data_IF_411700003364
#
_entry.id   IF_411700003364
#
_cell.length_a   1.000
_cell.length_b   1.000
_cell.length_c   1.000
_cell.angle_alpha   90.00
_cell.angle_beta   90.00
_cell.angle_gamma   90.00
#
_symmetry.space_group_name_H-M   'P 1'
#
loop_
_entity.id
_entity.type
_entity.pdbx_description
1 polymer ?
#
# COMPACT_ATOMS: atom_id res chain seq x y z
N UNK A 1 -12.00 32.40 -13.04
CA UNK A 1 -10.58 32.57 -14.24
C UNK A 1 -9.34 31.10 -14.16
N UNK A 2 -9.68 30.51 -14.72
CA UNK A 2 -8.40 29.14 -14.64
C UNK A 2 -7.35 29.84 -15.55
N UNK A 3 -6.14 29.71 -14.96
CA UNK A 3 -4.71 29.93 -15.31
C UNK A 3 -4.81 28.94 -16.69
N UNK A 4 -5.05 29.00 -18.11
CA UNK A 4 -4.84 28.06 -18.71
C UNK A 4 -2.76 28.94 -18.98
N UNK A 5 -2.25 27.62 -18.20
CA UNK A 5 -0.81 27.51 -18.56
C UNK A 5 -0.93 26.35 -19.85
N UNK A 6 -0.29 27.14 -21.42
CA UNK A 6 0.01 26.36 -22.32
C UNK A 6 1.67 26.19 -22.41
N UNK A 7 2.42 24.98 -22.24
CA UNK A 7 3.92 25.03 -22.32
C UNK A 7 3.91 26.15 -23.89
N UNK A 8 4.65 26.99 -23.99
CA UNK A 8 4.82 28.20 -24.74
C UNK A 8 6.75 27.24 -25.72
N UNK A 9 7.43 26.17 -25.07
CA UNK A 9 8.19 25.91 -25.27
C UNK A 9 8.11 24.55 -25.49
N UNK A 10 9.03 23.71 -26.19
CA UNK A 10 9.49 22.34 -26.42
C UNK A 10 9.70 21.87 -25.28
N UNK A 11 9.44 20.36 -24.19
CA UNK A 11 9.49 20.20 -23.32
C UNK A 11 9.33 18.53 -23.23
N UNK A 12 9.36 17.67 -21.85
CA UNK A 12 9.26 16.14 -21.73
C UNK A 12 7.27 16.80 -21.68
N UNK A 13 6.84 17.59 -21.11
CA UNK A 13 5.61 17.67 -20.67
C UNK A 13 4.76 18.30 -21.80
N UNK A 14 3.29 17.92 -22.04
CA UNK A 14 2.70 17.92 -23.31
C UNK A 14 0.98 18.21 -22.64
N UNK A 15 0.05 18.94 -23.44
CA UNK A 15 -1.07 18.77 -22.66
C UNK A 15 -1.93 17.90 -23.50
N UNK A 16 -2.16 16.67 -22.80
CA UNK A 16 -3.27 15.74 -23.62
C UNK A 16 -4.69 16.02 -23.25
N UNK A 17 -5.30 16.02 -24.32
CA UNK A 17 -6.80 16.35 -23.72
C UNK A 17 -7.49 14.66 -23.85
N UNK A 18 -8.09 14.70 -22.46
CA UNK A 18 -8.61 13.41 -22.04
C UNK A 18 -10.38 14.03 -22.32
N UNK A 19 -11.20 13.12 -22.83
CA UNK A 19 -12.46 13.25 -23.42
C UNK A 19 -13.67 12.66 -22.23
N UNK A 20 -14.35 13.14 -21.45
CA UNK A 20 -15.35 12.37 -20.12
C UNK A 20 -16.51 12.68 -20.59
N UNK A 21 -16.94 11.49 -21.53
CA UNK A 21 -18.74 11.41 -22.08
C UNK A 21 -19.38 11.44 -20.82
N UNK A 22 -20.19 12.59 -20.59
CA UNK A 22 -21.37 11.94 -19.06
C UNK A 22 -22.60 11.60 -20.16
N UNK A 23 -23.34 9.88 -20.15
CA UNK A 23 -24.38 9.81 -21.03
C UNK A 23 -25.49 8.56 -20.38
N UNK A 24 -26.42 8.14 -20.98
CA UNK A 24 -26.94 6.47 -20.43
C UNK A 24 -26.11 5.77 -21.16
N UNK A 25 -25.28 4.73 -20.30
CA UNK A 25 -25.12 3.84 -20.72
C UNK A 25 -26.22 2.36 -21.18
N UNK A 26 -25.53 2.54 -22.71
CA UNK A 26 -26.14 1.41 -23.27
C UNK A 26 -25.37 0.46 -24.35
N UNK A 27 -24.94 -0.59 -23.99
CA UNK A 27 -24.03 -1.93 -24.42
C UNK A 27 -22.49 -0.86 -24.66
N UNK A 28 -21.96 -1.04 -23.60
CA UNK A 28 -20.38 -0.45 -23.56
C UNK A 28 -19.79 0.92 -24.43
N UNK A 29 -21.00 1.37 -25.02
CA UNK A 29 -20.35 2.53 -24.89
C UNK A 29 -21.27 4.05 -24.63
N UNK A 30 -21.34 5.08 -24.21
CA UNK A 30 -22.12 6.36 -23.50
C UNK A 30 -23.11 6.34 -24.89
N UNK A 31 -24.05 6.30 -24.71
CA UNK A 31 -25.13 6.78 -25.87
C UNK A 31 -25.89 8.23 -25.51
N UNK A 32 -25.41 9.73 -25.95
CA UNK A 32 -25.73 10.55 -25.48
C UNK A 32 -25.77 11.36 -24.59
N UNK A 33 -24.66 12.26 -24.36
CA UNK A 33 -24.58 13.28 -23.20
C UNK A 33 -23.67 14.18 -23.71
N UNK A 34 -23.25 15.51 -22.69
CA UNK A 34 -22.03 16.53 -22.77
C UNK A 34 -20.60 15.97 -22.48
N UNK A 35 -20.16 15.71 -23.72
CA UNK A 35 -18.39 15.85 -23.94
C UNK A 35 -17.60 16.55 -23.01
N UNK A 36 -17.07 16.67 -21.72
CA UNK A 36 -16.42 18.00 -21.61
C UNK A 36 -14.85 17.48 -21.88
N UNK A 37 -14.06 18.11 -22.03
CA UNK A 37 -12.75 18.05 -23.46
C UNK A 37 -11.92 18.67 -21.93
N UNK A 38 -11.07 17.69 -21.20
CA UNK A 38 -10.50 18.53 -20.02
C UNK A 38 -8.90 18.12 -20.15
N UNK A 39 -8.02 19.18 -20.39
CA UNK A 39 -6.83 19.77 -20.45
C UNK A 39 -5.96 18.92 -19.35
N UNK A 40 -5.29 18.11 -19.43
CA UNK A 40 -4.23 17.46 -18.35
C UNK A 40 -3.09 17.85 -18.74
N UNK A 41 -2.00 18.25 -18.04
CA UNK A 41 -0.47 18.20 -18.07
C UNK A 41 0.06 16.62 -17.91
N UNK A 42 0.87 15.86 -18.87
CA UNK A 42 1.61 15.17 -18.88
C UNK A 42 2.62 14.78 -19.08
N UNK A 43 3.49 14.25 -18.58
CA UNK A 43 5.17 13.96 -19.12
C UNK A 43 5.65 12.73 -20.27
N UNK A 44 5.91 12.88 -21.10
CA UNK A 44 6.27 12.17 -21.91
C UNK A 44 7.76 11.17 -21.95
N UNK A 45 7.35 9.79 -21.25
CA UNK A 45 8.18 8.95 -20.49
C UNK A 45 8.31 7.65 -22.02
N UNK A 46 9.05 7.92 -22.75
CA UNK A 46 8.96 6.39 -23.50
C UNK A 46 8.15 5.27 -23.31
N UNK A 47 7.51 4.32 -23.55
CA UNK A 47 6.49 3.18 -22.98
C UNK A 47 5.44 4.19 -21.81
N UNK A 48 3.92 3.08 -21.68
CA UNK A 48 3.38 3.88 -21.05
C UNK A 48 3.74 3.65 -19.02
N UNK A 49 4.76 4.00 -18.41
CA UNK A 49 4.75 4.16 -17.26
C UNK A 49 3.93 4.74 -16.43
N UNK A 50 2.86 3.84 -16.02
CA UNK A 50 2.35 5.03 -15.08
C UNK A 50 2.23 5.15 -13.90
N UNK A 51 3.45 4.79 -13.29
CA UNK A 51 3.47 4.15 -11.26
C UNK A 51 2.24 3.74 -11.13
N UNK A 52 1.65 3.30 -11.47
CA UNK A 52 -0.06 2.54 -11.09
C UNK A 52 0.29 1.12 -10.93
N UNK A 53 -0.07 0.70 -10.12
CA UNK A 53 0.23 -0.94 -9.40
C UNK A 53 -1.09 -1.38 -9.09
N UNK A 54 -1.23 -2.28 -10.08
CA UNK A 54 -2.80 -2.79 -9.14
C UNK A 54 -2.52 -3.85 -7.70
N UNK A 55 -3.13 -3.85 -7.10
CA UNK A 55 -3.29 -5.04 -6.02
C UNK A 55 -4.63 -5.83 -5.78
N UNK A 56 -4.36 -6.77 -5.49
CA UNK A 56 -5.29 -7.74 -5.25
C UNK A 56 -5.46 -8.49 -4.50
N UNK A 57 -7.12 -8.13 -3.72
CA UNK A 57 -7.31 -8.91 -2.54
C UNK A 57 -7.39 -10.31 -2.37
N UNK A 58 -7.17 -11.45 -1.79
CA UNK A 58 -7.11 -12.76 -1.81
C UNK A 58 -7.60 -12.94 -0.70
N UNK A 59 -7.65 -12.32 0.40
CA UNK A 59 -8.28 -12.77 1.67
C UNK A 59 -9.19 -11.55 2.42
N UNK A 60 -10.44 -11.54 2.09
CA UNK A 60 -11.23 -10.29 2.08
C UNK A 60 -10.99 -8.75 3.10
N UNK A 61 -10.28 -8.21 2.10
CA UNK A 61 -9.78 -7.14 2.77
C UNK A 61 -8.55 -7.26 4.15
N UNK A 62 -8.53 -8.72 3.77
CA UNK A 62 -7.24 -8.98 5.07
C UNK A 62 -5.51 -8.68 4.67
N UNK A 63 -5.49 -8.85 2.93
CA UNK A 63 -4.28 -8.85 2.74
C UNK A 63 -4.51 -8.32 1.39
N UNK A 64 -3.03 -7.58 1.23
CA UNK A 64 -3.52 -6.79 -0.58
C UNK A 64 -2.03 -6.91 -0.99
N UNK A 65 -2.32 -8.27 -2.27
CA UNK A 65 -0.86 -8.40 -2.99
C UNK A 65 -0.85 -7.51 -4.21
N UNK A 66 0.66 -6.72 -4.53
CA UNK A 66 0.81 -6.29 -5.82
C UNK A 66 1.96 -7.40 -6.54
N UNK A 67 1.88 -6.61 -7.69
CA UNK A 67 2.95 -7.36 -8.59
C UNK A 67 4.53 -7.11 -9.07
N UNK A 68 5.69 -7.36 -8.49
CA UNK A 68 6.84 -6.79 -8.52
C UNK A 68 7.86 -7.57 -9.34
N UNK A 69 8.07 -7.08 -10.35
CA UNK A 69 8.81 -7.63 -11.01
C UNK A 69 10.46 -7.49 -10.97
N UNK A 70 11.10 -8.51 -10.79
CA UNK A 70 12.59 -8.61 -10.41
C UNK A 70 13.65 -9.31 -11.16
N UNK A 71 14.79 -8.58 -11.43
CA UNK A 71 15.96 -9.23 -11.96
C UNK A 71 15.62 -9.30 -14.02
N UNK A 72 16.50 -9.77 -14.21
CA UNK A 72 16.70 -10.06 -15.52
C UNK A 72 17.08 -11.39 -16.06
N UNK A 73 16.53 -12.14 -17.09
CA UNK A 73 14.76 -12.04 -17.55
C UNK A 73 14.14 -11.41 -16.22
N UNK A 74 12.61 -10.88 -16.28
CA UNK A 74 11.98 -10.62 -15.14
C UNK A 74 11.49 -11.90 -14.41
N UNK A 75 11.73 -11.92 -13.23
CA UNK A 75 10.91 -12.94 -12.31
C UNK A 75 9.71 -12.03 -11.68
N UNK A 76 8.56 -12.11 -11.41
CA UNK A 76 7.64 -11.91 -10.97
C UNK A 76 6.79 -12.51 -9.65
N UNK A 77 7.07 -11.43 -8.89
CA UNK A 77 6.65 -11.87 -7.14
C UNK A 77 5.38 -11.02 -7.14
N UNK A 78 4.28 -11.25 -6.37
CA UNK A 78 3.31 -10.57 -5.51
C UNK A 78 3.73 -10.67 -4.28
N UNK A 79 4.16 -9.31 -3.65
CA UNK A 79 4.08 -8.54 -2.64
C UNK A 79 3.28 -7.75 -1.58
N UNK A 80 3.27 -7.74 -0.48
CA UNK A 80 2.47 -7.10 0.31
C UNK A 80 3.44 -5.50 0.75
N UNK A 81 2.32 -4.72 0.47
CA UNK A 81 3.06 -3.44 0.50
C UNK A 81 2.98 -2.58 1.52
N UNK A 82 4.08 -2.54 2.54
CA UNK A 82 4.18 -2.03 3.85
C UNK A 82 4.46 -0.96 4.15
N UNK A 83 3.61 0.01 4.70
CA UNK A 83 3.94 1.16 5.41
C UNK A 83 4.55 1.52 6.72
N UNK A 84 4.10 -0.13 7.15
CA UNK A 84 4.66 -0.24 8.12
C UNK A 84 6.22 -0.58 8.64
N UNK A 85 6.26 -1.27 7.37
CA UNK A 85 8.25 -1.36 7.91
C UNK A 85 8.54 -0.94 6.11
N UNK A 86 10.36 -1.50 6.27
CA UNK A 86 10.86 -0.37 5.12
C UNK A 86 11.77 -1.68 4.56
N UNK A 87 11.87 -3.10 4.72
CA UNK A 87 12.33 -4.01 4.39
C UNK A 87 11.97 -3.93 2.71
N UNK A 88 12.64 -4.73 1.74
CA UNK A 88 12.48 -5.96 0.52
C UNK A 88 13.23 -7.18 0.84
N UNK A 89 11.65 -8.03 1.06
CA UNK A 89 12.08 -9.17 1.31
C UNK A 89 11.52 -10.17 0.56
N UNK A 90 11.83 -10.97 -0.06
CA UNK A 90 11.07 -12.25 -0.89
C UNK A 90 11.68 -13.63 -0.40
N UNK A 91 10.18 -14.74 -0.78
CA UNK A 91 10.32 -15.68 -0.84
C UNK A 91 11.78 -16.10 -1.81
N UNK A 92 12.62 -16.87 -0.97
CA UNK A 92 13.90 -17.05 -1.91
C UNK A 92 14.31 -18.18 -2.58
N UNK A 93 14.77 -18.78 -3.07
CA UNK A 93 15.26 -20.35 -3.72
C UNK A 93 16.27 -20.45 -2.57
N UNK A 94 16.92 -19.84 -1.51
CA UNK A 94 17.72 -20.40 -0.56
C UNK A 94 16.85 -20.63 0.74
N UNK A 95 15.42 -21.11 0.80
CA UNK A 95 14.40 -21.50 1.66
C UNK A 95 14.48 -22.93 1.65
N UNK A 96 14.50 -24.11 2.75
CA UNK A 96 14.47 -25.06 2.62
C UNK A 96 13.52 -25.56 1.76
N UNK A 97 13.44 -26.75 0.97
CA UNK A 97 12.80 -27.04 -0.36
C UNK A 97 11.26 -27.85 0.04
N UNK A 98 10.90 -28.74 1.74
CA UNK A 98 10.12 -28.59 2.00
C UNK A 98 8.83 -27.01 2.86
N UNK A 99 9.49 -26.26 2.88
CA UNK A 99 8.66 -24.65 2.89
C UNK A 99 8.33 -24.49 1.54
N UNK A 100 9.35 -24.41 0.42
CA UNK A 100 8.93 -23.62 -0.80
C UNK A 100 7.68 -24.86 -1.02
N UNK A 101 7.68 -26.13 -1.40
CA UNK A 101 6.73 -27.23 -2.02
C UNK A 101 5.42 -26.49 -1.59
N UNK A 102 5.54 -26.24 0.07
CA UNK A 102 4.34 -25.61 0.25
C UNK A 102 3.43 -24.62 -0.13
N UNK A 103 3.98 -23.67 -0.73
CA UNK A 103 3.72 -22.23 -1.18
C UNK A 103 2.63 -22.79 -2.50
N UNK A 104 2.00 -23.50 -2.84
CA UNK A 104 1.86 -24.08 -4.13
C UNK A 104 1.39 -23.11 -4.59
N UNK A 105 1.15 -22.52 -4.97
CA UNK A 105 0.45 -21.10 -6.42
C UNK A 105 1.04 -19.77 -5.59
N UNK A 106 2.24 -19.26 -5.03
CA UNK A 106 2.96 -18.68 -5.05
C UNK A 106 4.75 -18.65 -5.74
N UNK A 107 5.55 -17.19 -5.66
CA UNK A 107 6.20 -17.36 -6.98
C UNK A 107 7.93 -17.70 -5.72
N UNK A 108 8.89 -17.69 -5.83
CA UNK A 108 10.04 -18.24 -5.31
C UNK A 108 11.44 -16.94 -6.11
N UNK A 109 11.76 -16.34 -5.86
CA UNK A 109 12.60 -15.92 -6.37
C UNK A 109 14.09 -16.26 -6.53
N UNK A 110 14.68 -16.60 -7.68
CA UNK A 110 15.77 -17.30 -8.24
C UNK A 110 16.72 -16.29 -8.23
N UNK A 111 18.05 -15.61 -7.18
CA UNK A 111 18.84 -14.82 -7.92
C UNK A 111 19.72 -15.75 -8.54
N UNK A 112 20.01 -16.69 -8.92
CA UNK A 112 20.88 -17.22 -10.09
C UNK A 112 20.47 -17.00 -10.91
N UNK A 113 19.08 -17.24 -11.74
CA UNK A 113 18.48 -16.56 -12.79
C UNK A 113 18.58 -15.47 -13.48
N UNK A 114 19.23 -14.55 -12.19
CA UNK A 114 18.73 -13.19 -12.34
C UNK A 114 20.91 -12.25 -13.33
N UNK A 115 20.61 -12.18 -14.47
CA UNK A 115 22.35 -11.59 -14.41
C UNK A 115 22.44 -10.12 -14.22
N UNK A 116 21.14 -9.70 -14.04
CA UNK A 116 21.13 -8.22 -12.92
C UNK A 116 21.54 -8.69 -10.94
N UNK A 117 21.39 -9.26 -10.66
CA UNK A 117 21.25 -9.51 -9.60
C UNK A 117 22.77 -9.25 -8.72
N UNK A 118 23.23 -9.25 -8.02
CA UNK A 118 24.37 -8.98 -7.36
C UNK A 118 24.74 -8.95 -6.08
N UNK A 119 24.84 -9.84 -5.04
CA UNK A 119 24.80 -9.85 -3.71
C UNK A 119 25.44 -8.84 -3.31
N UNK A 120 25.03 -8.12 -1.91
CA UNK A 120 26.31 -7.72 -1.11
C UNK A 120 26.63 -8.32 -0.08
N UNK A 121 28.27 -8.77 0.17
CA UNK A 121 28.67 -9.83 0.83
C UNK A 121 28.81 -9.10 1.96
N UNK A 122 28.06 -9.74 3.52
CA UNK A 122 28.56 -9.48 4.27
C UNK A 122 27.33 -8.52 5.04
N UNK A 123 26.38 -8.57 4.10
CA UNK A 123 25.26 -8.27 4.43
C UNK A 123 24.14 -8.76 5.00
N UNK A 124 23.43 -9.09 6.33
CA UNK A 124 22.04 -9.55 7.17
C UNK A 124 21.47 -9.34 6.87
N UNK A 125 19.71 -9.93 7.34
CA UNK A 125 18.94 -9.11 7.51
C UNK A 125 18.03 -10.06 8.37
N UNK A 126 16.99 -9.77 9.68
CA UNK A 126 16.12 -10.09 10.37
C UNK A 126 15.08 -9.21 10.65
N UNK A 127 13.57 -9.51 10.37
CA UNK A 127 12.80 -8.75 10.64
C UNK A 127 11.55 -9.20 11.32
N UNK A 128 11.01 -8.68 12.25
CA UNK A 128 10.31 -9.46 13.08
C UNK A 128 9.06 -8.51 13.98
N UNK A 129 7.84 -8.93 13.25
CA UNK A 129 6.24 -8.03 13.37
C UNK A 129 5.95 -8.61 14.48
N UNK A 130 4.78 -8.40 14.89
CA UNK A 130 4.02 -9.08 16.47
C UNK A 130 3.23 -9.96 15.71
N UNK A 131 3.13 -10.52 14.77
CA UNK A 131 2.84 -12.00 14.26
C UNK A 131 3.45 -12.88 13.59
N UNK A 132 4.55 -12.71 13.08
CA UNK A 132 5.87 -13.39 12.62
C UNK A 132 7.11 -12.88 12.51
N UNK A 133 7.99 -13.94 12.00
CA UNK A 133 9.45 -13.07 11.52
C UNK A 133 9.64 -13.54 9.97
N UNK A 134 10.64 -12.81 9.72
CA UNK A 134 11.42 -13.62 8.35
C UNK A 134 13.08 -13.08 8.66
N UNK A 135 13.68 -13.76 8.06
CA UNK A 135 15.39 -13.34 8.23
C UNK A 135 16.04 -14.12 6.84
N UNK A 136 17.20 -13.41 6.93
CA UNK A 136 18.09 -14.68 5.88
C UNK A 136 19.23 -13.93 5.97
N UNK A 137 20.39 -15.00 5.40
CA UNK A 137 21.62 -14.48 5.59
C UNK A 137 22.03 -14.02 4.20
N UNK A 138 21.56 -13.91 3.36
CA UNK A 138 21.79 -13.39 2.00
C UNK A 138 20.66 -11.96 1.54
N UNK A 139 21.48 -10.47 1.45
CA UNK A 139 20.99 -9.68 1.26
C UNK A 139 21.63 -9.43 0.00
N UNK A 140 20.99 -9.00 -1.44
CA UNK A 140 21.81 -8.56 -2.84
C UNK A 140 20.96 -7.06 -3.24
N UNK A 141 21.09 -6.88 -4.84
CA UNK A 141 20.58 -5.69 -5.32
C UNK A 141 20.32 -6.38 -6.61
N UNK A 142 19.29 -5.71 -7.41
CA UNK A 142 18.95 -6.11 -8.69
C UNK A 142 17.84 -5.19 -9.09
N UNK A 143 17.81 -4.94 -10.66
CA UNK A 143 16.30 -4.25 -10.86
C UNK A 143 14.96 -4.48 -10.36
N UNK A 144 14.09 -3.85 -9.79
CA UNK A 144 12.54 -3.75 -10.03
C UNK A 144 11.65 -2.93 -11.00
N UNK A 145 10.68 -3.23 -11.31
CA UNK A 145 9.58 -3.27 -11.70
C UNK A 145 8.53 -3.01 -11.52
N UNK A 146 7.81 -2.05 -11.32
CA UNK A 146 6.42 -2.06 -10.20
C UNK A 146 5.78 -1.19 -10.75
N UNK A 147 4.46 -1.25 -11.86
CA UNK A 147 3.61 0.07 -12.24
C UNK A 147 4.45 0.73 -13.70
N UNK A 148 5.47 -0.45 -14.26
CA UNK A 148 6.21 0.06 -14.97
C UNK A 148 7.41 0.93 -14.81
N UNK A 149 7.23 1.36 -13.43
CA UNK A 149 8.95 2.15 -13.11
C UNK A 149 9.93 1.09 -12.83
N UNK A 150 10.77 1.10 -13.65
CA UNK A 150 12.44 0.59 -13.43
C UNK A 150 13.16 1.14 -12.22
N UNK A 151 13.46 0.63 -10.85
CA UNK A 151 14.37 0.98 -10.11
C UNK A 151 15.53 -0.01 -10.02
N UNK A 152 16.59 0.79 -10.29
CA UNK A 152 17.80 0.11 -10.77
C UNK A 152 18.87 0.26 -9.22
N UNK A 153 19.08 -1.19 -8.98
CA UNK A 153 20.15 -1.36 -7.65
C UNK A 153 19.51 -1.09 -6.09
N UNK A 154 18.20 -1.24 -6.71
CA UNK A 154 17.11 -1.88 -5.56
C UNK A 154 17.96 -2.97 -4.13
N UNK A 155 18.03 -2.91 -3.19
CA UNK A 155 18.61 -4.05 -2.45
C UNK A 155 17.01 -4.92 -1.68
N UNK A 156 17.66 -6.16 -1.99
CA UNK A 156 16.25 -7.45 -1.86
C UNK A 156 16.86 -8.34 -0.92
N UNK A 157 15.99 -8.98 -0.65
CA UNK A 157 16.56 -9.47 1.06
C UNK A 157 15.95 -10.95 0.57
N UNK A 158 16.99 -11.87 0.53
CA UNK A 158 16.53 -13.19 0.40
C UNK A 158 15.99 -14.00 1.56
N UNK A 159 14.85 -14.10 1.81
CA UNK A 159 14.55 -15.10 2.56
C UNK A 159 14.95 -16.29 2.79
N UNK A 160 15.54 -16.86 3.46
CA UNK A 160 16.08 -18.32 4.30
C UNK A 160 15.83 -19.07 5.55
N UNK A 161 14.28 -18.54 6.31
CA UNK A 161 13.88 -18.88 7.16
C UNK A 161 12.33 -17.82 7.19
N UNK A 162 11.68 -18.15 7.47
CA UNK A 162 10.38 -18.07 7.74
C UNK A 162 9.61 -18.25 8.74
N UNK A 163 8.61 -17.66 9.55
CA UNK A 163 7.78 -18.01 10.76
C UNK A 163 6.87 -19.12 10.08
N UNK A 164 6.16 -19.74 10.55
CA UNK A 164 4.71 -20.16 10.26
C UNK A 164 3.58 -19.03 9.96
N UNK A 165 2.99 -18.46 10.39
CA UNK A 165 2.27 -17.23 9.89
C UNK A 165 2.73 -17.15 8.38
N UNK A 166 3.97 -16.78 8.12
CA UNK A 166 4.30 -16.16 6.62
C UNK A 166 4.61 -17.33 5.74
N UNK A 167 4.68 -18.83 6.35
CA UNK A 167 4.48 -19.84 5.39
C UNK A 167 3.11 -20.10 4.88
N UNK A 168 2.26 -19.94 5.85
CA UNK A 168 0.59 -20.25 5.82
C UNK A 168 -0.22 -18.99 4.50
N UNK A 169 0.79 -17.80 4.64
CA UNK A 169 0.00 -16.76 3.67
C UNK A 169 0.64 -16.62 2.28
N UNK A 170 -0.33 -16.19 1.37
CA UNK A 170 -0.41 -16.31 0.08
C UNK A 170 0.73 -15.21 -1.17
N UNK A 171 1.41 -14.49 0.15
CA UNK A 171 2.47 -13.56 -0.61
C UNK A 171 3.35 -14.09 -0.65
N UNK A 172 4.52 -13.58 -1.47
CA UNK A 172 5.46 -14.04 -1.98
C UNK A 172 6.47 -12.97 -1.05
N UNK A 173 6.55 -12.44 -0.32
CA UNK A 173 7.11 -11.42 0.46
C UNK A 173 6.12 -10.14 0.77
N UNK A 174 7.36 -8.76 1.17
CA UNK A 174 6.83 -7.65 1.61
C UNK A 174 7.63 -6.81 0.69
N UNK A 175 7.09 -5.22 0.25
CA UNK A 175 7.65 -4.31 0.21
C UNK A 175 7.20 -3.26 1.00
N UNK A 176 8.48 -3.02 1.70
CA UNK A 176 8.40 -1.90 2.56
C UNK A 176 8.17 -0.25 1.62
N UNK A 177 7.32 0.52 2.57
CA UNK A 177 6.90 1.76 2.23
C UNK A 177 7.46 2.84 3.61
N UNK A 178 7.47 2.50 4.58
CA UNK A 178 8.08 3.20 5.54
C UNK A 178 9.24 3.95 5.60
N UNK A 179 9.77 4.54 6.27
CA UNK A 179 11.47 5.63 6.08
C UNK A 179 12.76 4.22 6.52
N UNK A 180 13.36 4.41 5.30
CA UNK A 180 14.62 3.37 5.70
C UNK A 180 15.24 3.26 7.05
N UNK A 181 15.11 4.67 7.88
CA UNK A 181 16.09 4.65 9.23
C UNK A 181 15.74 3.13 9.65
N UNK A 182 14.26 2.61 9.60
CA UNK A 182 13.71 1.32 10.16
C UNK A 182 14.10 -0.21 9.61
N UNK A 183 14.92 0.28 7.99
CA UNK A 183 15.30 -1.04 7.25
C UNK A 183 16.67 -1.91 8.50
N UNK A 184 16.40 -3.22 8.27
CA UNK A 184 16.71 -3.90 8.91
C UNK A 184 17.79 -4.66 8.47
N UNK A 185 18.84 -4.17 7.39
CA UNK A 185 20.11 -4.75 6.71
C UNK A 185 20.63 -4.56 7.35
N UNK A 186 21.67 -5.14 7.90
CA UNK A 186 23.31 -4.89 8.91
C UNK A 186 24.21 -5.72 7.89
N UNK A 187 25.42 -4.25 7.59
CA UNK A 187 25.79 -3.88 8.85
C UNK A 187 25.01 -2.12 8.26
N UNK A 188 24.67 -2.07 7.27
CA UNK A 188 24.09 -0.67 6.99
C UNK A 188 22.58 -0.76 6.45
N UNK A 189 22.07 -0.12 6.90
CA UNK A 189 21.07 0.18 6.29
C UNK A 189 20.65 0.39 4.69
N UNK A 190 19.46 -0.08 3.69
CA UNK A 190 19.42 0.18 2.73
C UNK A 190 18.52 1.09 2.50
N UNK A 191 18.55 1.93 1.01
CA UNK A 191 16.68 2.22 0.66
C UNK A 191 15.68 1.88 0.64
N UNK A 192 14.34 2.07 0.52
CA UNK A 192 13.27 1.43 0.27
C UNK A 192 12.91 1.78 -1.62
N UNK A 193 12.37 1.10 -2.15
CA UNK A 193 12.16 1.57 -3.29
C UNK A 193 11.42 2.64 -3.78
N UNK A 194 10.55 3.51 -2.80
CA UNK A 194 10.31 4.74 -2.86
C UNK A 194 11.53 5.91 -2.85
N UNK A 195 12.18 5.72 -1.76
CA UNK A 195 13.67 6.53 -1.61
C UNK A 195 14.71 6.31 -3.11
N UNK A 196 14.39 5.49 -3.06
CA UNK A 196 15.51 4.81 -4.73
C UNK A 196 14.82 5.47 -6.09
N UNK A 197 13.36 5.26 -6.19
CA UNK A 197 13.08 5.63 -7.19
C UNK A 197 13.15 7.92 -7.23
N UNK A 198 12.89 8.57 -6.05
CA UNK A 198 13.17 9.82 -5.94
C UNK A 198 14.89 9.83 -6.37
N UNK A 199 15.50 9.11 -5.96
CA UNK A 199 17.09 9.44 -6.30
C UNK A 199 17.84 8.82 -7.56
N UNK A 200 16.62 8.66 -8.49
CA UNK A 200 16.52 8.10 -9.90
C UNK A 200 16.03 9.27 -10.70
N UNK A 201 14.79 10.06 -10.00
CA UNK A 201 14.26 10.56 -10.99
C UNK A 201 13.06 9.82 -11.86
N UNK A 202 12.82 8.86 -11.21
CA UNK A 202 11.78 7.55 -11.53
C UNK A 202 10.42 9.01 -11.28
N UNK A 203 10.35 8.81 -10.06
CA UNK A 203 8.88 9.79 -10.09
C UNK A 203 9.12 11.46 -10.08
N UNK A 204 8.39 12.63 -10.03
CA UNK A 204 8.69 13.75 -10.51
C UNK A 204 8.87 14.54 -9.00
N UNK A 205 10.07 15.22 -8.69
CA UNK A 205 10.35 15.79 -7.59
C UNK A 205 9.35 17.08 -7.44
N UNK A 206 8.27 17.44 -8.05
CA UNK A 206 7.19 18.00 -7.94
C UNK A 206 6.12 16.89 -7.02
N UNK A 207 6.12 15.76 -6.82
CA UNK A 207 5.41 14.98 -6.26
C UNK A 207 5.74 14.18 -5.26
N UNK A 208 6.81 13.46 -5.45
CA UNK A 208 7.92 12.49 -4.29
C UNK A 208 7.04 11.87 -3.27
N UNK A 209 5.76 11.69 -3.82
CA UNK A 209 4.63 11.01 -2.88
C UNK A 209 4.20 8.89 -3.40
N UNK A 210 3.84 8.28 -3.19
CA UNK A 210 2.99 7.29 -3.19
C UNK A 210 1.56 7.32 -2.37
N UNK A 211 0.89 7.14 -2.89
CA UNK A 211 -0.73 6.47 -2.71
C UNK A 211 -0.94 4.89 -2.30
N UNK A 212 -1.81 4.62 -2.02
CA UNK A 212 -2.37 3.55 -1.56
C UNK A 212 -4.09 3.84 -1.87
N UNK A 213 -4.64 2.89 -2.32
CA UNK A 213 -6.32 3.16 -2.19
C UNK A 213 -6.32 1.48 -1.87
N UNK A 214 -6.98 0.92 -0.86
CA UNK A 214 -7.47 -0.09 -0.62
C UNK A 214 -8.71 -0.09 -0.55
N UNK A 215 -9.32 -1.12 -1.68
CA UNK A 215 -10.97 -1.51 -2.02
C UNK A 215 -11.23 -2.53 -1.04
N UNK A 216 -12.49 -2.65 -1.03
CA UNK A 216 -13.07 -3.61 -0.13
C UNK A 216 -13.78 -4.60 -1.18
N UNK A 217 -13.69 -6.03 -1.19
CA UNK A 217 -14.54 -6.80 -1.69
C UNK A 217 -16.17 -6.73 -1.45
N UNK A 218 -16.84 -6.05 -0.29
CA UNK A 218 -18.11 -5.30 -0.15
C UNK A 218 -18.37 -4.41 -1.23
N UNK A 219 -17.52 -3.57 -1.61
CA UNK A 219 -17.75 -2.75 -3.00
C UNK A 219 -18.45 -3.38 -4.24
N UNK A 220 -18.37 -4.45 -4.28
CA UNK A 220 -18.37 -5.25 -5.89
C UNK A 220 -18.97 -4.82 -6.79
N UNK A 221 -20.25 -3.88 -6.37
CA UNK A 221 -21.35 -3.09 -7.12
C UNK A 221 -20.82 -1.60 -7.05
N UNK A 222 -19.96 -0.70 -6.70
CA UNK A 222 -19.00 0.31 -7.03
C UNK A 222 -19.22 0.49 -8.20
N UNK A 223 -18.74 1.37 -8.91
CA UNK A 223 -18.58 1.74 -10.44
C UNK A 223 -16.95 1.38 -10.25
N UNK A 224 -15.74 1.05 -9.42
CA UNK A 224 -14.51 0.45 -9.65
C UNK A 224 -14.50 -1.45 -9.25
N UNK A 225 -15.60 -1.32 -8.71
CA UNK A 225 -15.67 -2.72 -7.91
C UNK A 225 -14.44 -3.07 -6.80
N UNK A 226 -14.47 -1.78 -6.01
CA UNK A 226 -13.58 -2.38 -4.60
C UNK A 226 -12.41 -2.40 -5.15
N UNK A 227 -11.89 -1.83 -6.33
CA UNK A 227 -10.33 -2.34 -7.15
C UNK A 227 -9.10 -1.49 -6.55
N UNK A 228 -8.20 -2.42 -5.83
CA UNK A 228 -7.07 -1.27 -4.72
C UNK A 228 -6.25 -1.49 -6.01
N UNK A 229 -5.13 -0.61 -5.67
CA UNK A 229 -3.74 -0.48 -6.49
C UNK A 229 -3.03 0.28 -5.48
N UNK A 230 -1.57 0.96 -5.86
CA UNK A 230 -0.91 2.44 -5.21
C UNK A 230 -0.61 2.63 -6.73
N UNK A 231 0.04 3.98 -5.75
CA UNK A 231 0.34 4.60 -7.41
C UNK A 231 2.00 5.78 -7.04
N UNK A 232 2.77 5.27 -7.47
CA UNK A 232 3.98 6.14 -6.98
C UNK A 232 4.27 7.34 -8.18
N UNK A 233 4.68 8.74 -7.30
CA UNK A 233 4.66 10.11 -8.69
C UNK A 233 3.33 11.01 -8.97
N UNK A 234 2.18 10.02 -8.58
CA UNK A 234 1.07 10.97 -8.92
C UNK A 234 -0.37 10.89 -7.90
N UNK A 235 -1.24 11.36 -7.42
CA UNK A 235 -2.22 11.46 -7.10
C UNK A 235 -3.44 10.84 -8.00
N UNK A 236 -3.94 9.70 -7.84
CA UNK A 236 -5.51 9.68 -8.81
C UNK A 236 -6.25 10.93 -8.44
N UNK A 237 -6.33 11.18 -9.76
CA UNK A 237 -7.96 12.46 -9.21
C UNK A 237 -9.08 11.98 -9.41
N UNK A 238 -9.17 11.00 -10.43
CA UNK A 238 -10.59 9.97 -10.75
C UNK A 238 -10.86 9.27 -9.35
N UNK A 239 -10.15 8.93 -8.28
CA UNK A 239 -10.15 8.39 -6.63
C UNK A 239 -10.84 9.32 -5.84
N UNK A 240 -10.06 10.71 -6.05
CA UNK A 240 -10.21 11.85 -5.50
C UNK A 240 -11.45 12.36 -5.84
N UNK A 241 -11.99 12.43 -7.39
CA UNK A 241 -13.37 13.50 -7.43
C UNK A 241 -14.30 12.01 -7.40
N UNK A 242 -14.08 10.95 -7.39
CA UNK A 242 -14.92 10.24 -6.85
C UNK A 242 -15.49 10.19 -5.25
N UNK A 243 -14.88 10.21 -4.29
CA UNK A 243 -14.86 10.39 -2.71
C UNK A 243 -15.74 11.43 -2.69
N UNK A 244 -15.94 12.83 -3.57
CA UNK A 244 -16.40 13.99 -3.42
C UNK A 244 -15.81 15.16 -2.56
N UNK A 245 -15.02 14.99 -1.99
CA UNK A 245 -13.71 15.42 -1.04
C UNK A 245 -12.61 15.76 -1.62
N UNK A 246 -11.77 16.79 -1.10
CA UNK A 246 -10.74 17.43 -1.38
C UNK A 246 -9.89 16.25 -0.52
N UNK A 247 -8.30 16.44 -1.17
CA UNK A 247 -7.07 15.16 -0.36
C UNK A 247 -7.01 16.52 0.80
N UNK A 248 -7.36 15.91 1.96
CA UNK A 248 -6.65 16.40 3.16
C UNK A 248 -5.32 16.11 3.64
N UNK A 249 -4.17 17.01 4.52
CA UNK A 249 -2.74 16.94 4.51
C UNK A 249 -2.96 17.12 5.89
N UNK A 250 -1.93 16.24 6.47
CA UNK A 250 -1.44 15.98 8.15
C UNK A 250 0.19 15.95 7.90
N UNK A 251 0.74 16.84 8.62
CA UNK A 251 1.88 16.98 9.15
C UNK A 251 2.61 15.18 9.83
N UNK A 252 3.33 14.71 9.56
CA UNK A 252 3.90 13.69 9.72
C UNK A 252 5.23 13.81 10.36
N UNK A 253 5.66 13.01 11.43
CA UNK A 253 6.65 12.65 12.47
C UNK A 253 7.08 11.14 12.26
N UNK A 254 7.98 11.14 11.45
CA UNK A 254 9.25 10.23 10.48
C UNK A 254 10.21 9.75 11.68
N UNK A 255 10.23 10.52 13.25
CA UNK A 255 11.37 10.16 13.54
C UNK A 255 11.77 8.89 14.28
N UNK A 256 11.00 8.21 14.39
CA UNK A 256 10.68 6.59 14.76
C UNK A 256 10.93 5.73 13.22
N UNK A 257 10.87 6.39 12.35
CA UNK A 257 10.56 5.74 10.64
C UNK A 257 9.03 5.00 10.31
N UNK A 258 8.72 5.53 10.93
CA UNK A 258 7.00 5.62 10.25
C UNK A 258 5.96 6.46 10.00
N UNK A 259 5.10 6.16 9.37
CA UNK A 259 4.47 7.10 9.23
C UNK A 259 3.07 8.14 10.35
N UNK A 260 3.60 8.28 11.12
CA UNK A 260 2.78 9.19 12.12
C UNK A 260 2.45 9.91 12.58
N UNK A 261 0.91 10.06 12.44
CA UNK A 261 0.45 11.91 12.83
C UNK A 261 -0.46 11.59 14.25
N UNK A 262 -1.11 12.85 14.22
CA UNK A 262 -1.17 13.66 15.46
C UNK A 262 -3.18 12.45 14.61
N UNK A 263 -3.79 11.82 15.84
CA UNK A 263 -5.02 11.21 16.09
C UNK A 263 -6.02 11.63 17.23
N UNK A 264 -6.09 12.69 17.82
CA UNK A 264 -6.14 13.29 19.17
C UNK A 264 -7.83 12.60 19.36
N UNK A 265 -8.42 12.68 18.99
CA UNK A 265 -9.83 12.24 18.95
C UNK A 265 -10.60 10.95 18.31
N UNK A 266 -11.88 10.29 18.68
CA UNK A 266 -12.47 9.56 17.63
C UNK A 266 -14.02 9.66 18.68
N UNK A 267 -14.86 9.47 17.70
CA UNK A 267 -16.23 9.33 17.88
C UNK A 267 -17.07 7.88 17.30
N UNK A 268 -17.85 7.45 18.31
CA UNK A 268 -18.72 6.38 18.26
C UNK A 268 -20.12 6.80 17.86
N UNK A 269 -21.21 6.65 17.55
CA UNK A 269 -22.22 6.97 16.90
C UNK A 269 -22.45 8.51 17.10
N UNK A 270 -21.44 9.63 17.03
CA UNK A 270 -21.49 11.07 17.29
C UNK A 270 -21.02 11.45 18.60
N UNK A 271 -20.48 10.69 19.41
CA UNK A 271 -20.17 10.43 21.05
C UNK A 271 -18.92 10.69 21.01
N UNK A 272 -18.19 11.78 21.33
CA UNK A 272 -16.74 12.43 21.15
C UNK A 272 -15.90 11.30 22.33
N UNK A 273 -14.81 10.94 21.67
CA UNK A 273 -13.56 10.58 22.81
C UNK A 273 -12.71 11.60 22.53
N UNK A 274 -12.04 12.10 24.05
CA UNK A 274 -10.78 12.59 23.65
C UNK A 274 -9.70 11.87 23.85
N UNK A 275 -8.76 11.67 22.75
CA UNK A 275 -7.44 11.13 22.60
C UNK A 275 -6.29 11.71 22.95
N UNK A 276 -6.21 12.42 23.82
CA UNK A 276 -5.03 13.45 24.02
C UNK A 276 -3.92 13.17 23.97
N UNK A 277 -3.14 14.05 22.81
CA UNK A 277 -1.52 13.02 22.97
C UNK A 277 -1.57 11.90 22.16
N UNK A 278 -2.31 11.15 21.40
CA UNK A 278 -2.88 10.07 20.70
C UNK A 278 -2.06 10.48 19.24
N UNK A 279 -1.20 9.78 18.97
CA UNK A 279 -0.66 9.63 17.75
C UNK A 279 -1.31 8.33 16.55
N UNK A 280 -1.23 8.26 15.46
CA UNK A 280 -1.42 6.89 14.97
C UNK A 280 -0.17 6.18 13.67
N UNK A 281 -0.23 5.42 13.42
CA UNK A 281 0.73 5.13 11.93
C UNK A 281 -0.64 4.54 10.84
N UNK A 282 -0.22 5.37 10.10
CA UNK A 282 -0.83 4.56 8.49
C UNK A 282 0.00 3.50 8.35
N UNK A 283 -0.59 2.02 8.64
CA UNK A 283 -0.06 1.07 8.69
C UNK A 283 -0.80 0.04 7.27
N UNK A 284 -0.36 -0.21 6.29
CA UNK A 284 -1.03 -0.91 5.27
C UNK A 284 -1.49 -2.65 5.36
N UNK A 285 -0.32 -2.99 6.44
CA UNK A 285 -0.34 -4.67 6.62
C UNK A 285 -1.29 -5.08 7.57
N UNK A 286 -1.20 -3.94 8.08
CA UNK A 286 -1.87 -4.12 9.77
C UNK A 286 -3.41 -4.81 9.60
N UNK A 287 -3.56 -5.50 9.28
CA UNK A 287 -5.50 -5.69 8.49
C UNK A 287 -6.14 -4.97 10.08
N UNK A 288 -6.11 -4.75 11.41
CA UNK A 288 -7.08 -4.31 11.90
C UNK A 288 -6.55 -2.68 12.48
N UNK A 289 -7.62 -2.32 12.58
CA UNK A 289 -7.63 -0.96 13.40
C UNK A 289 -7.42 -1.38 14.96
N UNK A 290 -6.24 -0.78 15.23
CA UNK A 290 -5.35 -1.31 16.60
C UNK A 290 -5.90 0.16 17.02
N UNK A 291 -6.53 0.39 18.07
CA UNK A 291 -6.71 1.72 18.89
C UNK A 291 -6.69 1.60 20.36
N UNK A 292 -6.91 2.21 21.30
CA UNK A 292 -6.68 2.63 22.81
C UNK A 292 -8.16 1.56 23.40
N UNK A 293 -7.96 0.99 24.99
CA UNK A 293 -9.00 0.06 25.15
C UNK A 293 -10.15 1.15 25.50
N UNK A 294 -9.93 2.65 25.98
CA UNK A 294 -11.26 2.89 26.49
C UNK A 294 -12.10 3.45 24.64
N UNK A 295 -11.40 3.49 23.85
CA UNK A 295 -11.60 3.67 22.21
C UNK A 295 -12.51 2.46 22.01
N UNK A 296 -11.70 1.14 22.01
CA UNK A 296 -12.27 0.02 21.74
C UNK A 296 -13.66 -0.79 22.13
N UNK A 297 -13.34 -0.46 23.80
CA UNK A 297 -14.26 -0.45 24.44
C UNK A 297 -15.57 0.42 24.02
N UNK A 298 -15.65 1.45 23.87
CA UNK A 298 -16.73 2.60 23.30
C UNK A 298 -17.84 1.97 21.88
N UNK A 299 -16.65 1.23 20.86
CA UNK A 299 -17.02 0.58 19.84
C UNK A 299 -17.87 -0.90 20.29
N UNK A 300 -17.31 -1.39 20.81
CA UNK A 300 -17.98 -2.63 20.74
C UNK A 300 -19.02 -2.63 21.49
N UNK A 301 -18.81 -1.83 22.97
CA UNK A 301 -20.37 -1.30 23.69
C UNK A 301 -21.54 -1.10 23.02
N UNK A 302 -21.36 -0.46 21.68
CA UNK A 302 -22.47 0.20 20.84
C UNK A 302 -22.87 -1.24 20.15
N UNK A 303 -22.40 -2.14 20.16
CA UNK A 303 -22.78 -3.43 19.68
C UNK A 303 -23.65 -4.56 20.45
N UNK A 304 -24.63 -4.42 20.25
CA UNK A 304 -25.42 -5.58 20.55
C UNK A 304 -24.96 -7.14 20.52
N UNK A 305 -24.61 -7.28 22.19
CA UNK A 305 -24.51 -9.05 22.29
C UNK A 305 -22.84 -9.17 22.16
N UNK A 306 -22.10 -7.89 22.12
CA UNK A 306 -20.34 -8.05 21.60
C UNK A 306 -19.85 -7.95 22.95
N UNK A 307 -18.66 -8.60 23.16
CA UNK A 307 -18.17 -9.39 24.25
C UNK A 307 -16.62 -9.20 24.31
N UNK A 308 -16.02 -8.79 25.12
CA UNK A 308 -14.30 -8.99 25.04
C UNK A 308 -14.15 -11.07 25.80
N UNK A 309 -13.76 -11.66 24.69
CA UNK A 309 -13.21 -12.92 24.98
C UNK A 309 -11.55 -12.82 25.12
N UNK A 310 -11.43 -13.57 26.48
CA UNK A 310 -10.44 -13.84 27.23
C UNK A 310 -9.34 -14.38 26.56
N UNK A 311 -9.59 -16.19 25.84
CA UNK A 311 -9.29 -16.91 25.00
C UNK A 311 -8.34 -16.39 23.45
N UNK A 312 -9.52 -15.52 23.15
CA UNK A 312 -9.31 -15.09 21.69
C UNK A 312 -8.34 -14.19 21.89
N UNK A 313 -8.34 -12.85 22.66
CA UNK A 313 -7.80 -11.87 23.07
C UNK A 313 -8.08 -10.79 22.38
N UNK A 314 -9.48 -11.05 22.71
CA UNK A 314 -10.15 -9.80 21.22
C UNK A 314 -11.47 -9.88 21.32
N UNK A 315 -12.43 -8.84 21.27
CA UNK A 315 -13.74 -8.70 20.71
C UNK A 315 -14.55 -9.17 20.07
N UNK A 316 -15.37 -10.21 20.41
CA UNK A 316 -16.35 -10.82 19.35
C UNK A 316 -17.58 -10.14 19.50
N UNK A 317 -18.75 -10.10 18.20
CA UNK A 317 -20.28 -9.86 18.37
C UNK A 317 -20.62 -11.08 16.97
N UNK A 318 -21.98 -10.89 17.74
CA UNK A 318 -22.88 -11.80 16.66
C UNK A 318 -22.30 -11.48 15.33
N UNK A 319 -22.36 -12.83 14.56
CA UNK A 319 -22.06 -12.85 13.20
C UNK A 319 -23.24 -12.61 12.62
N UNK A 320 -24.34 -12.66 12.77
CA UNK A 320 -25.49 -11.89 12.33
C UNK A 320 -25.90 -10.10 12.12
N UNK A 321 -25.22 -9.90 12.89
CA UNK A 321 -24.95 -8.47 12.97
C UNK A 321 -24.76 -8.02 11.78
N UNK A 322 -26.10 -6.98 10.90
CA UNK A 322 -25.92 -6.43 10.05
C UNK A 322 -25.31 -4.92 9.88
N UNK A 323 -24.70 -4.22 8.89
CA UNK A 323 -23.97 -3.27 8.86
C UNK A 323 -24.09 -1.92 9.49
N UNK A 324 -26.29 -2.02 9.63
CA UNK A 324 -26.74 -0.83 9.70
C UNK A 324 -27.11 -0.54 11.44
N UNK A 325 -26.66 -1.94 11.83
CA UNK A 325 -26.46 -2.26 13.33
C UNK A 325 -25.01 -1.88 14.39
N UNK A 326 -23.65 -1.60 12.93
CA UNK A 326 -22.59 -1.16 13.71
C UNK A 326 -22.41 0.17 13.55
N UNK A 327 -22.07 0.48 14.80
CA UNK A 327 -21.66 1.87 15.18
C UNK A 327 -20.79 2.60 14.17
N UNK A 328 -21.34 4.03 13.77
CA UNK A 328 -20.15 5.14 12.78
C UNK A 328 -18.72 5.44 13.81
N UNK A 329 -18.29 4.68 13.53
CA UNK A 329 -16.67 5.63 14.14
C UNK A 329 -15.81 6.07 13.06
N UNK A 330 -15.70 7.29 13.94
CA UNK A 330 -14.65 8.29 13.02
C UNK A 330 -13.87 8.49 13.91
N UNK A 331 -12.24 8.93 13.12
CA UNK A 331 -11.09 9.15 13.95
C UNK A 331 -10.26 10.06 13.24
N UNK A 332 -9.84 11.30 13.88
CA UNK A 332 -9.03 12.36 13.46
C UNK A 332 -7.93 11.83 12.63
N UNK A 333 -7.76 12.21 11.50
CA UNK A 333 -6.07 12.30 10.57
C UNK A 333 -5.93 13.88 10.49
N UNK A 334 -4.81 14.02 11.77
CA UNK A 334 -4.58 15.78 11.98
C UNK A 334 -5.95 15.95 12.88
N UNK A 335 -6.67 17.18 12.19
CA UNK A 335 -8.20 17.93 12.62
C UNK A 335 -9.02 17.18 12.11
N UNK A 336 -8.85 16.63 11.12
CA UNK A 336 -10.52 16.67 10.08
C UNK A 336 -10.92 14.88 10.58
N UNK A 337 -11.60 14.34 10.63
CA UNK A 337 -12.79 13.69 10.98
C UNK A 337 -12.88 12.60 9.62
N UNK A 338 -12.56 11.29 9.54
CA UNK A 338 -12.43 9.92 8.88
C UNK A 338 -13.73 9.22 9.48
N UNK A 339 -14.40 8.39 8.64
CA UNK A 339 -15.57 7.68 8.63
C UNK A 339 -14.64 6.01 8.30
N UNK A 340 -14.68 5.20 9.92
CA UNK A 340 -14.27 3.93 9.25
C UNK A 340 -15.92 3.03 8.96
#
# INVERSE_FOLDING_TARGET
MMYRFTPTKGGPYFVSSSIHQTGRQYANQPIGGKAQVQHVLRKRVAGAQTGKVPADDPQNDSLYLAPVSIGTPAQTVNLDFDTGSADLWVWSTNLPSGIIDKHENGNVFNPTKSSTFKELPGSLWEISFGDGSASGAVVGTDTIVLGGLKVKNQAIELADTLSAQFQQGTGDGLLGLAFSNINTVQPQAVRTPVENMVAQDDIPHSAELFTAKLGSWRDADEPDRGASFYTFGFIEQETVTASGEDVHYTPIDNTQGFWLFDSASATVNGTSITRRGNRATADTVTTLALVDDETCQAIYDAIHGAYYDKDSQGYLYPSNTTEDKLPVVLFTIGDKHFTV
#
